data_IF_893818572466
#
_entry.id   IF_893818572466
#
_cell.length_a   1.000
_cell.length_b   1.000
_cell.length_c   1.000
_cell.angle_alpha   90.00
_cell.angle_beta   90.00
_cell.angle_gamma   90.00
#
_symmetry.space_group_name_H-M   'P 1'
#
loop_
_entity.id
_entity.type
_entity.pdbx_description
1 polymer ?
#
# COMPACT_ATOMS: atom_id res chain seq x y z
N UNK A 1 15.90 -66.88 27.81
CA UNK A 1 15.80 -66.68 26.17
C UNK A 1 14.65 -65.89 25.26
N UNK A 2 13.63 -66.10 25.80
CA UNK A 2 12.57 -66.07 24.99
C UNK A 2 12.06 -64.21 25.57
N UNK A 3 12.71 -63.70 26.99
CA UNK A 3 11.65 -62.73 27.50
C UNK A 3 13.10 -61.60 26.93
N UNK A 4 14.52 -61.93 26.95
CA UNK A 4 15.06 -61.04 26.63
C UNK A 4 14.91 -61.09 24.64
N UNK A 5 14.27 -61.27 24.07
CA UNK A 5 13.72 -61.36 22.28
C UNK A 5 12.50 -60.13 22.28
N UNK A 6 11.67 -60.21 23.45
CA UNK A 6 10.87 -59.09 23.01
C UNK A 6 11.38 -57.90 24.22
N UNK A 7 12.12 -57.56 24.68
CA UNK A 7 12.79 -56.29 25.28
C UNK A 7 13.67 -55.75 23.89
N UNK A 8 14.07 -56.30 23.26
CA UNK A 8 14.83 -56.11 21.77
C UNK A 8 14.17 -55.49 20.87
N UNK A 9 13.06 -56.38 20.51
CA UNK A 9 11.98 -55.72 19.73
C UNK A 9 10.79 -54.83 20.00
N UNK A 10 10.54 -54.39 21.42
CA UNK A 10 9.85 -53.05 22.00
C UNK A 10 10.63 -52.14 22.15
N UNK A 11 12.20 -52.38 22.43
CA UNK A 11 12.88 -51.04 21.99
C UNK A 11 13.64 -50.73 20.42
N UNK A 12 13.34 -51.86 19.65
CA UNK A 12 13.47 -51.22 18.11
C UNK A 12 11.98 -50.88 17.37
N UNK A 13 11.42 -51.38 17.72
CA UNK A 13 9.87 -50.50 17.41
C UNK A 13 9.73 -49.38 17.96
N UNK A 14 10.45 -49.00 19.37
CA UNK A 14 10.17 -47.44 19.99
C UNK A 14 10.97 -46.73 19.07
N UNK A 15 12.25 -46.89 19.08
CA UNK A 15 13.43 -45.72 17.86
C UNK A 15 12.82 -45.98 16.44
N UNK A 16 11.85 -46.78 15.86
CA UNK A 16 11.38 -46.80 14.44
C UNK A 16 10.32 -45.92 14.71
N UNK A 17 9.70 -46.03 15.49
CA UNK A 17 8.79 -44.85 15.76
C UNK A 17 8.46 -43.42 16.38
N UNK A 18 9.96 -43.17 16.79
CA UNK A 18 10.50 -41.88 16.58
C UNK A 18 11.33 -41.75 15.71
N UNK A 19 11.83 -42.33 15.09
CA UNK A 19 12.26 -41.61 13.30
C UNK A 19 11.51 -41.65 12.67
N UNK A 20 10.39 -42.26 13.15
CA UNK A 20 9.01 -41.91 11.73
C UNK A 20 8.22 -40.93 12.22
N UNK A 21 8.15 -40.66 13.06
CA UNK A 21 7.32 -39.36 13.83
C UNK A 21 8.16 -38.03 13.65
N UNK A 22 9.34 -38.42 13.94
CA UNK A 22 10.14 -37.38 13.62
C UNK A 22 10.64 -36.83 12.11
N UNK A 23 10.46 -37.85 11.31
CA UNK A 23 10.32 -37.28 10.02
C UNK A 23 8.90 -37.12 9.52
N UNK A 24 7.86 -37.40 9.88
CA UNK A 24 6.47 -36.91 10.00
C UNK A 24 6.50 -35.16 9.88
N UNK A 25 7.38 -35.18 11.11
CA UNK A 25 7.20 -33.47 11.88
C UNK A 25 7.80 -32.80 10.82
N UNK A 26 9.44 -32.95 10.64
CA UNK A 26 10.05 -32.79 9.17
C UNK A 26 9.19 -32.26 7.93
N UNK A 27 8.43 -33.33 7.61
CA UNK A 27 7.57 -33.20 6.34
C UNK A 27 7.03 -31.87 6.21
N UNK A 28 6.16 -32.12 7.21
CA UNK A 28 5.03 -30.66 7.94
C UNK A 28 5.62 -29.23 7.87
N UNK A 29 6.58 -29.48 8.52
CA UNK A 29 7.56 -28.10 8.45
C UNK A 29 8.41 -27.50 7.34
N UNK A 30 8.63 -28.63 6.96
CA UNK A 30 8.79 -27.88 5.57
C UNK A 30 7.79 -27.85 4.11
N UNK A 31 6.66 -28.19 4.44
CA UNK A 31 5.01 -28.20 4.00
C UNK A 31 4.88 -26.84 4.03
N UNK A 32 4.70 -26.41 5.26
CA UNK A 32 4.35 -25.57 5.79
C UNK A 32 5.45 -24.01 5.67
N UNK A 33 6.75 -24.01 5.51
CA UNK A 33 7.81 -22.79 5.32
C UNK A 33 7.95 -22.49 3.88
N UNK A 34 8.01 -23.91 3.17
CA UNK A 34 8.75 -23.66 1.45
C UNK A 34 7.90 -24.12 0.80
N UNK A 35 6.63 -24.87 0.54
CA UNK A 35 5.37 -25.15 -0.28
C UNK A 35 4.36 -23.88 0.25
N UNK A 36 3.94 -23.64 1.64
CA UNK A 36 2.71 -22.98 1.63
C UNK A 36 2.80 -21.43 2.30
N UNK A 37 4.11 -21.01 2.74
CA UNK A 37 4.83 -19.87 2.93
C UNK A 37 5.72 -19.25 1.82
N UNK A 38 6.29 -19.77 1.34
CA UNK A 38 7.42 -19.50 -0.09
C UNK A 38 6.80 -19.49 -1.40
N UNK A 39 5.78 -20.24 -1.70
CA UNK A 39 4.59 -20.49 -2.69
C UNK A 39 3.61 -18.92 -2.77
N UNK A 40 3.21 -18.68 -1.47
CA UNK A 40 1.85 -18.19 -0.96
C UNK A 40 0.77 -18.79 -1.84
N UNK A 41 0.87 -20.14 -0.94
CA UNK A 41 -0.51 -20.97 -1.23
C UNK A 41 -1.31 -21.09 -0.03
N UNK A 42 -2.29 -21.28 -0.31
CA UNK A 42 -3.65 -21.72 1.10
C UNK A 42 -3.55 -22.66 1.84
N UNK A 43 -3.87 -22.79 3.05
CA UNK A 43 -3.46 -23.67 3.73
C UNK A 43 -3.95 -25.11 3.73
N UNK A 44 -5.17 -24.94 2.92
CA UNK A 44 -6.12 -26.22 2.90
C UNK A 44 -5.68 -26.93 1.65
N UNK A 45 -4.37 -26.44 1.08
CA UNK A 45 -3.38 -27.74 -0.33
C UNK A 45 -3.39 -28.73 0.48
N UNK A 46 -2.78 -29.19 1.63
CA UNK A 46 -2.58 -30.55 2.82
C UNK A 46 -4.26 -31.14 2.42
N UNK A 47 -4.99 -30.87 1.90
CA UNK A 47 -6.22 -31.39 2.25
C UNK A 47 -7.17 -31.65 1.16
N UNK A 48 -6.04 -31.20 -0.17
CA UNK A 48 -6.43 -31.74 -1.92
C UNK A 48 -5.77 -33.26 -1.64
N UNK A 49 -7.17 -33.88 -2.62
CA UNK A 49 -6.98 -35.20 -3.06
C UNK A 49 -5.67 -35.45 -3.60
N UNK A 50 -5.39 -34.50 -4.97
CA UNK A 50 -4.31 -34.25 -5.39
C UNK A 50 -2.71 -34.42 -5.18
N UNK A 51 -2.57 -33.01 -3.52
CA UNK A 51 -1.44 -33.36 -2.92
C UNK A 51 -1.54 -34.60 -2.05
N UNK A 52 -2.90 -35.12 -1.29
CA UNK A 52 -2.23 -36.36 -0.60
C UNK A 52 -1.75 -37.40 -1.20
N UNK A 53 -2.79 -37.68 -2.76
CA UNK A 53 -2.54 -39.01 -3.25
C UNK A 53 -0.11 -38.40 -3.90
N UNK A 54 0.09 -37.05 -4.17
CA UNK A 54 1.50 -37.19 -4.34
C UNK A 54 2.28 -37.76 -2.88
N UNK A 55 1.81 -36.83 -1.87
CA UNK A 55 2.84 -37.14 -0.78
C UNK A 55 2.80 -38.79 -0.05
N UNK A 56 1.43 -39.49 -0.41
CA UNK A 56 1.91 -40.97 -0.12
C UNK A 56 2.75 -41.33 -1.46
N UNK A 57 2.81 -41.09 -2.12
CA UNK A 57 3.93 -41.84 -3.30
C UNK A 57 4.90 -40.95 -2.80
N UNK A 58 5.41 -40.07 -2.54
CA UNK A 58 6.76 -39.47 -2.05
C UNK A 58 7.14 -40.23 -1.11
N UNK A 59 6.06 -40.24 0.45
CA UNK A 59 6.26 -40.92 1.47
C UNK A 59 4.91 -41.80 1.73
N UNK A 60 5.36 -42.95 1.68
CA UNK A 60 4.14 -43.90 1.75
C UNK A 60 3.51 -44.17 3.50
N UNK A 61 4.82 -43.92 4.30
CA UNK A 61 3.91 -43.59 5.60
C UNK A 61 3.40 -41.93 6.20
N UNK A 62 3.13 -41.24 5.02
CA UNK A 62 2.77 -39.34 5.06
C UNK A 62 1.77 -39.87 5.64
N UNK A 63 0.84 -39.28 6.78
CA UNK A 63 -0.04 -39.27 7.73
C UNK A 63 -1.12 -37.91 7.11
N UNK A 64 -1.58 -37.50 6.44
CA UNK A 64 -2.61 -36.62 5.93
C UNK A 64 -3.16 -35.86 7.15
N UNK A 65 -2.67 -34.67 7.42
CA UNK A 65 -3.15 -33.80 8.33
C UNK A 65 -4.31 -32.44 7.84
N UNK A 66 -4.81 -32.00 8.52
CA UNK A 66 -5.79 -31.02 8.37
C UNK A 66 -5.27 -29.58 8.35
N UNK A 67 -5.90 -28.43 7.72
CA UNK A 67 -4.97 -27.44 7.58
C UNK A 67 -5.46 -26.52 9.14
N UNK A 68 -6.66 -26.89 9.49
CA UNK A 68 -7.15 -26.57 11.12
C UNK A 68 -5.55 -27.17 11.82
N UNK A 69 -5.11 -28.88 12.03
CA UNK A 69 -3.92 -29.26 12.70
C UNK A 69 -2.43 -28.29 12.25
N UNK A 70 -2.45 -27.90 11.10
CA UNK A 70 -0.98 -27.19 10.24
C UNK A 70 -1.31 -26.20 11.19
N UNK A 71 -2.43 -25.17 11.30
CA UNK A 71 -2.63 -23.79 11.80
C UNK A 71 -2.01 -24.04 13.05
N UNK A 72 -2.65 -25.31 13.98
CA UNK A 72 -2.69 -24.92 15.86
C UNK A 72 -1.20 -25.53 16.33
N UNK A 73 -0.84 -26.83 15.42
CA UNK A 73 0.29 -27.47 15.71
C UNK A 73 1.74 -26.86 15.11
N UNK A 74 1.92 -26.67 13.89
CA UNK A 74 3.26 -26.45 13.07
C UNK A 74 2.85 -24.76 12.77
N UNK A 75 2.14 -24.13 12.47
CA UNK A 75 2.57 -22.37 12.75
C UNK A 75 2.85 -21.92 13.72
N UNK A 76 2.44 -21.84 14.78
CA UNK A 76 2.71 -21.22 15.93
C UNK A 76 4.47 -21.53 16.44
N UNK A 77 4.98 -22.61 16.12
CA UNK A 77 6.81 -22.47 16.30
C UNK A 77 7.09 -22.13 15.39
N UNK A 78 6.46 -22.49 14.00
CA UNK A 78 7.23 -21.40 12.89
C UNK A 78 7.46 -19.51 13.16
N UNK A 79 5.89 -19.28 13.73
CA UNK A 79 6.00 -17.46 14.31
C UNK A 79 6.28 -17.49 15.35
N UNK A 80 6.72 -18.12 16.46
CA UNK A 80 7.76 -18.21 17.34
C UNK A 80 9.32 -17.85 17.00
N UNK A 81 9.51 -18.61 15.94
CA UNK A 81 10.56 -18.53 15.46
C UNK A 81 11.31 -17.20 14.62
N UNK A 82 10.71 -16.98 13.95
CA UNK A 82 10.56 -15.43 12.88
C UNK A 82 10.63 -14.57 13.99
N UNK A 83 9.47 -14.28 14.98
CA UNK A 83 9.56 -13.82 15.98
C UNK A 83 11.10 -13.22 16.45
N UNK A 84 11.71 -14.37 17.22
CA UNK A 84 12.33 -13.96 17.77
C UNK A 84 13.55 -13.89 17.14
N UNK A 85 13.74 -14.12 15.31
CA UNK A 85 14.57 -13.83 14.46
C UNK A 85 14.55 -12.05 14.45
N UNK A 86 13.48 -11.71 14.12
CA UNK A 86 13.23 -10.24 14.33
C UNK A 86 13.73 -9.64 15.04
N UNK A 87 13.38 -10.19 16.93
CA UNK A 87 14.11 -9.36 17.92
C UNK A 87 15.03 -9.53 18.01
N UNK A 88 16.00 -10.62 17.82
CA UNK A 88 17.73 -10.87 17.54
C UNK A 88 18.23 -9.76 16.55
N UNK A 89 17.31 -9.37 15.76
CA UNK A 89 18.09 -8.11 14.17
C UNK A 89 17.50 -7.22 14.84
N UNK A 90 16.54 -6.56 15.89
CA UNK A 90 16.37 -5.44 16.04
C UNK A 90 16.87 -5.01 17.47
N UNK A 91 17.36 -5.98 17.76
CA UNK A 91 18.43 -5.80 19.28
C UNK A 91 19.97 -5.14 18.94
N UNK A 92 20.28 -5.37 17.50
CA UNK A 92 21.41 -4.95 17.38
C UNK A 92 21.51 -3.52 16.74
N UNK A 93 20.13 -2.98 16.14
CA UNK A 93 19.77 -1.61 15.77
C UNK A 93 19.91 -0.51 16.72
N UNK A 94 20.08 0.49 16.71
CA UNK A 94 19.98 2.12 17.55
C UNK A 94 18.55 2.56 16.50
N UNK A 95 18.29 2.58 15.54
CA UNK A 95 17.32 3.49 14.73
C UNK A 95 16.50 2.49 13.40
N UNK A 96 15.08 3.14 13.72
CA UNK A 96 14.08 2.24 12.87
C UNK A 96 13.06 3.47 11.94
N UNK A 97 12.64 3.02 11.35
CA UNK A 97 11.30 4.04 10.95
C UNK A 97 10.27 2.93 10.67
N UNK A 98 8.92 3.55 11.07
CA UNK A 98 7.72 2.73 10.93
C UNK A 98 7.11 2.88 9.54
N UNK A 99 6.68 2.11 8.43
CA UNK A 99 5.27 2.57 8.02
C UNK A 99 4.46 1.57 8.56
N UNK A 100 3.19 2.41 8.66
CA UNK A 100 1.83 1.57 9.33
C UNK A 100 1.04 2.16 8.05
N UNK A 101 0.14 1.15 7.71
CA UNK A 101 -0.75 1.22 6.42
C UNK A 101 -2.19 0.55 7.06
N UNK A 102 -3.12 0.77 6.70
CA UNK A 102 -4.51 0.98 7.45
C UNK A 102 -5.27 0.37 5.70
N UNK A 103 -5.77 -0.76 6.15
CA UNK A 103 -7.23 -0.81 4.97
C UNK A 103 -8.11 -1.61 5.32
N UNK A 104 -9.32 -1.77 4.63
CA UNK A 104 -10.15 -2.34 5.07
C UNK A 104 -10.69 -3.32 4.10
N UNK A 105 -11.53 -4.52 4.64
CA UNK A 105 -11.47 -5.84 3.46
C UNK A 105 -13.14 -5.42 3.08
N UNK A 106 -14.20 -5.64 2.23
CA UNK A 106 -14.89 -6.08 1.43
C UNK A 106 -16.14 -6.34 2.56
N UNK A 107 -15.90 -6.81 3.66
CA UNK A 107 -16.63 -6.70 4.82
C UNK A 107 -16.39 -6.04 5.83
N UNK A 108 -16.11 -4.82 5.53
CA UNK A 108 -15.18 -3.62 5.87
C UNK A 108 -14.79 -3.83 7.92
N UNK A 109 -13.98 -5.16 7.56
CA UNK A 109 -12.92 -5.47 8.61
C UNK A 109 -11.77 -4.66 8.25
N UNK A 110 -11.36 -4.11 9.53
CA UNK A 110 -10.43 -3.38 9.08
C UNK A 110 -9.00 -4.22 9.71
N UNK A 111 -7.53 -3.38 9.29
CA UNK A 111 -6.89 -4.01 9.87
C UNK A 111 -5.50 -3.04 9.60
N UNK A 112 -4.79 -3.59 10.55
CA UNK A 112 -3.29 -2.10 10.82
C UNK A 112 -1.86 -3.12 10.40
N UNK A 113 -1.31 -2.51 9.19
CA UNK A 113 -0.04 -3.73 9.11
C UNK A 113 1.23 -2.40 9.32
N UNK A 114 1.92 -3.09 10.62
CA UNK A 114 3.01 -2.03 11.06
C UNK A 114 4.09 -2.97 10.59
N UNK A 115 5.22 -2.17 9.92
CA UNK A 115 6.23 -2.71 9.23
C UNK A 115 7.67 -1.67 9.78
N UNK A 116 9.01 -2.48 10.19
CA UNK A 116 9.80 -1.44 10.69
C UNK A 116 10.72 -1.43 9.24
N UNK A 117 11.59 -0.67 9.08
CA UNK A 117 12.61 -0.46 8.22
C UNK A 117 13.72 0.07 9.00
N UNK A 118 14.88 -0.62 8.55
CA UNK A 118 16.26 -0.11 9.37
C UNK A 118 17.38 -0.75 8.18
N UNK A 119 18.68 0.22 8.32
CA UNK A 119 19.54 -0.88 7.85
C UNK A 119 20.32 -1.69 8.67
N UNK A 120 20.87 -3.08 8.18
CA UNK A 120 21.56 -3.66 9.20
C UNK A 120 23.11 -3.33 9.15
N UNK A 121 23.98 -4.08 9.75
CA UNK A 121 25.34 -4.59 9.94
C UNK A 121 26.25 -4.24 8.11
N UNK A 122 25.73 -5.18 7.51
CA UNK A 122 25.93 -4.79 5.84
C UNK A 122 25.71 -4.15 5.36
N UNK A 123 25.08 -2.54 5.38
CA UNK A 123 24.59 -1.39 4.68
C UNK A 123 23.56 -2.14 3.71
N UNK A 124 22.71 -3.25 4.18
CA UNK A 124 21.25 -3.25 3.46
C UNK A 124 20.48 -2.80 3.94
N UNK A 125 18.76 -2.16 3.56
CA UNK A 125 17.70 -2.14 3.89
C UNK A 125 16.89 -3.36 4.02
N UNK A 126 16.35 -3.15 5.10
CA UNK A 126 15.79 -4.27 5.66
C UNK A 126 14.00 -3.90 5.93
N UNK A 127 13.32 -4.56 6.05
CA UNK A 127 11.81 -4.39 6.18
C UNK A 127 11.31 -5.52 6.56
N UNK A 128 10.91 -5.58 7.85
CA UNK A 128 9.94 -6.75 8.91
C UNK A 128 8.73 -6.16 9.14
N UNK A 129 7.88 -6.97 8.82
CA UNK A 129 6.50 -6.59 9.12
C UNK A 129 6.25 -7.30 10.80
N UNK A 130 6.32 -6.51 11.44
CA UNK A 130 6.32 -6.35 13.05
C UNK A 130 4.49 -6.85 13.42
N UNK A 131 3.63 -6.53 12.75
CA UNK A 131 1.80 -7.36 12.83
C UNK A 131 1.28 -6.87 12.23
N UNK A 132 0.23 -7.58 11.51
CA UNK A 132 -0.84 -7.60 11.18
C UNK A 132 -2.22 -7.66 11.79
N UNK A 133 -2.26 -6.76 12.47
CA UNK A 133 -3.85 -5.93 13.35
C UNK A 133 -5.13 -6.44 12.87
N UNK A 134 -5.80 -7.00 13.84
CA UNK A 134 -7.34 -7.05 13.14
C UNK A 134 -7.72 -5.69 14.19
N UNK A 135 -8.19 -4.67 13.37
CA UNK A 135 -9.00 -3.65 14.10
C UNK A 135 -10.16 -4.00 14.20
N UNK A 136 -10.45 -4.29 15.68
CA UNK A 136 -11.87 -4.33 16.02
C UNK A 136 -12.76 -2.89 16.61
N UNK A 137 -11.74 -2.26 17.36
CA UNK A 137 -12.56 -0.98 17.67
C UNK A 137 -13.19 -0.09 16.49
N UNK A 138 -13.30 1.32 17.54
CA UNK A 138 -13.52 2.40 16.22
C UNK A 138 -12.09 2.54 15.42
N UNK A 139 -12.12 3.28 14.54
CA UNK A 139 -11.10 3.80 13.72
C UNK A 139 -10.31 5.46 14.54
N UNK A 140 -10.44 5.59 15.97
CA UNK A 140 -9.62 6.79 16.56
C UNK A 140 -8.27 6.63 16.40
N UNK A 141 -7.69 7.92 16.48
CA UNK A 141 -6.28 8.03 16.30
C UNK A 141 -5.85 7.35 17.57
N UNK A 142 -6.35 7.73 18.53
CA UNK A 142 -6.18 7.22 20.33
C UNK A 142 -6.03 5.30 19.91
N UNK A 143 -6.97 4.72 19.34
CA UNK A 143 -6.99 2.98 19.40
C UNK A 143 -5.71 2.81 18.23
N UNK A 144 -5.56 3.55 16.97
CA UNK A 144 -4.46 3.27 16.03
C UNK A 144 -3.06 3.46 16.89
N UNK A 145 -3.18 4.57 17.73
CA UNK A 145 -1.54 4.74 18.65
C UNK A 145 -2.01 3.55 19.68
N UNK A 146 -2.67 3.18 20.45
CA UNK A 146 -2.94 1.93 21.19
C UNK A 146 -1.98 1.02 20.80
N UNK A 147 -2.88 0.40 19.64
CA UNK A 147 -2.11 -0.56 18.54
C UNK A 147 -0.57 -0.70 18.15
N UNK A 148 -0.30 0.58 17.70
CA UNK A 148 0.93 0.27 17.72
C UNK A 148 2.27 0.39 18.91
N UNK A 149 1.87 1.31 19.76
CA UNK A 149 2.72 1.24 21.01
C UNK A 149 2.39 -0.07 21.44
N UNK A 150 1.36 -0.75 21.52
CA UNK A 150 1.57 -2.31 22.14
C UNK A 150 2.37 -3.36 21.40
N UNK A 151 2.65 -3.04 20.11
CA UNK A 151 3.43 -4.07 19.16
C UNK A 151 4.86 -3.23 19.37
N UNK A 152 5.05 -1.79 19.65
CA UNK A 152 6.50 -1.44 20.07
C UNK A 152 6.83 -1.90 21.33
N UNK A 153 5.91 -1.95 22.47
CA UNK A 153 6.44 -2.59 23.36
C UNK A 153 6.82 -4.13 23.43
N UNK A 154 5.95 -4.83 22.67
CA UNK A 154 6.45 -6.48 22.44
C UNK A 154 7.62 -6.67 22.09
N UNK A 155 8.00 -5.50 20.97
CA UNK A 155 9.52 -5.65 20.47
C UNK A 155 10.66 -5.11 21.23
N UNK A 156 10.32 -4.34 22.09
CA UNK A 156 10.79 -3.24 22.77
C UNK A 156 11.93 -2.23 21.87
N UNK A 157 11.08 -1.66 21.05
CA UNK A 157 11.67 -0.64 20.13
C UNK A 157 11.17 0.77 20.60
N UNK A 158 10.66 1.07 21.65
CA UNK A 158 9.84 2.56 21.21
C UNK A 158 11.39 3.46 21.34
N UNK A 159 11.94 3.56 22.06
CA UNK A 159 13.23 4.79 21.90
C UNK A 159 13.60 4.62 20.76
N UNK A 160 13.85 3.66 19.73
CA UNK A 160 14.39 3.51 18.69
C UNK A 160 13.72 4.10 17.18
N UNK A 161 12.55 4.24 17.30
CA UNK A 161 11.67 4.91 16.33
C UNK A 161 12.25 6.78 15.52
N UNK A 162 12.49 6.13 14.74
CA UNK A 162 13.07 7.55 14.32
C UNK A 162 12.29 8.67 13.55
N UNK A 163 11.43 7.89 12.66
CA UNK A 163 10.21 8.41 11.92
C UNK A 163 8.86 7.08 11.87
N UNK A 164 7.79 7.58 11.70
CA UNK A 164 6.64 6.59 11.50
C UNK A 164 5.80 7.50 10.02
N UNK A 165 5.95 6.86 9.10
CA UNK A 165 5.40 7.24 7.56
C UNK A 165 3.68 6.85 7.22
N UNK A 166 2.83 7.17 7.57
CA UNK A 166 1.28 6.68 7.22
C UNK A 166 0.29 7.51 6.02
N UNK A 167 -0.52 7.11 6.02
CA UNK A 167 -1.24 7.97 4.82
C UNK A 167 -1.72 9.26 5.53
N UNK A 168 -2.48 10.13 4.75
CA UNK A 168 -3.28 11.02 5.07
C UNK A 168 -4.70 10.79 5.98
N UNK A 169 -5.26 9.76 5.98
CA UNK A 169 -5.99 9.87 6.71
C UNK A 169 -6.86 10.49 8.07
N UNK A 170 -7.73 10.71 8.31
CA UNK A 170 -7.85 11.79 9.46
C UNK A 170 -7.23 11.32 10.72
N UNK A 171 -8.03 9.90 10.72
CA UNK A 171 -7.22 8.82 11.83
C UNK A 171 -5.79 8.88 12.01
N UNK A 172 -5.32 8.42 11.12
CA UNK A 172 -3.79 7.82 10.96
C UNK A 172 -2.97 9.80 11.34
N UNK A 173 -3.54 10.27 11.00
CA UNK A 173 -3.19 12.28 11.07
C UNK A 173 -3.06 12.53 13.12
N UNK A 174 -3.95 11.96 13.31
CA UNK A 174 -4.79 12.40 14.97
C UNK A 174 -3.72 11.29 15.40
N UNK A 175 -3.42 10.03 15.49
CA UNK A 175 -2.83 9.23 15.81
C UNK A 175 -1.29 9.67 16.38
N UNK A 176 -0.87 10.22 15.46
CA UNK A 176 0.46 10.73 15.28
C UNK A 176 1.01 12.17 15.17
N UNK A 177 0.12 13.32 15.69
CA UNK A 177 0.09 14.17 15.64
C UNK A 177 0.83 15.02 16.78
N UNK A 178 0.95 14.18 17.70
CA UNK A 178 1.73 14.50 19.31
C UNK A 178 2.33 13.64 19.40
N UNK A 179 2.81 13.29 18.64
CA UNK A 179 4.15 11.68 18.87
C UNK A 179 3.31 10.80 19.87
N UNK A 180 4.00 9.93 19.42
CA UNK A 180 3.63 8.45 20.23
C UNK A 180 3.82 8.75 21.59
N UNK A 181 4.68 9.99 22.02
CA UNK A 181 5.34 9.97 23.50
C UNK A 181 4.95 11.07 24.49
N UNK A 182 3.73 11.53 23.45
CA UNK A 182 3.04 12.88 24.47
C UNK A 182 2.15 11.93 25.80
N UNK A 183 2.29 12.10 27.13
CA UNK A 183 1.46 11.30 27.79
C UNK A 183 0.76 12.63 28.03
N UNK A 184 -0.74 11.38 28.33
CA UNK A 184 -2.13 12.51 28.75
C UNK A 184 -1.80 12.96 29.61
N UNK A 185 -1.64 13.80 30.37
CA UNK A 185 -1.78 14.94 31.54
C UNK A 185 -3.25 14.74 31.43
N UNK A 186 -3.53 14.38 32.54
CA UNK A 186 -5.64 14.48 32.57
C UNK A 186 -5.81 15.85 32.52
N UNK A 187 -6.80 16.00 31.46
CA UNK A 187 -7.74 16.98 32.05
C UNK A 187 -9.06 16.70 32.25
N UNK A 188 -9.67 15.93 33.22
CA UNK A 188 -10.47 15.59 33.48
C UNK A 188 -11.05 17.69 33.91
N UNK A 189 -12.06 18.16 32.95
CA UNK A 189 -13.32 19.27 32.97
C UNK A 189 -13.49 19.58 31.80
N UNK A 190 -14.37 19.48 30.92
CA UNK A 190 -14.97 19.99 29.33
C UNK A 190 -16.06 18.97 29.50
N UNK A 191 -17.46 19.10 29.89
CA UNK A 191 -18.40 18.44 29.51
C UNK A 191 -18.97 19.45 28.64
N UNK A 192 -18.96 19.47 27.54
CA UNK A 192 -20.40 19.79 26.30
C UNK A 192 -20.76 18.67 25.29
N UNK A 193 -22.02 18.62 25.72
CA UNK A 193 -22.77 17.71 25.00
C UNK A 193 -22.95 18.35 23.52
N UNK A 194 -23.10 17.28 22.67
CA UNK A 194 -22.82 17.36 21.26
C UNK A 194 -23.55 15.84 20.94
N UNK A 195 -24.68 15.89 20.13
CA UNK A 195 -25.53 14.35 20.07
C UNK A 195 -24.66 13.52 19.42
N UNK A 196 -25.16 12.08 19.97
CA UNK A 196 -24.77 10.96 18.67
C UNK A 196 -26.01 11.05 17.91
N UNK A 197 -25.47 11.16 17.03
CA UNK A 197 -26.29 10.39 15.69
C UNK A 197 -25.58 9.18 15.21
N UNK A 198 -26.84 8.04 15.74
CA UNK A 198 -26.90 6.78 15.46
C UNK A 198 -27.32 6.81 14.14
N UNK A 199 -26.46 6.34 12.77
CA UNK A 199 -26.62 6.27 11.59
C UNK A 199 -26.63 4.23 11.41
N UNK A 200 -27.38 3.78 11.88
CA UNK A 200 -28.03 2.04 11.97
C UNK A 200 -28.45 2.59 10.22
N UNK A 201 -27.41 1.83 9.54
CA UNK A 201 -27.83 1.24 8.09
C UNK A 201 -28.04 -0.14 8.33
N UNK A 202 -29.07 -0.55 7.94
CA UNK A 202 -29.71 -2.07 7.73
C UNK A 202 -29.19 -2.09 5.83
N UNK A 203 -28.32 -3.33 6.18
CA UNK A 203 -27.78 -3.90 4.75
C UNK A 203 -29.28 -4.90 4.41
N UNK A 204 -29.88 -4.39 3.48
CA UNK A 204 -30.31 -5.19 2.97
C UNK A 204 -29.74 -5.55 1.26
N UNK A 205 -29.67 -6.18 0.70
CA UNK A 205 -29.05 -6.74 -0.03
C UNK A 205 -29.02 -5.91 -1.36
N UNK A 206 -28.53 -5.34 -2.32
CA UNK A 206 -28.38 -5.33 -3.74
C UNK A 206 -26.98 -4.33 -4.51
N UNK A 207 -26.44 -5.04 -5.79
CA UNK A 207 -25.25 -5.05 -6.12
C UNK A 207 -25.73 -3.97 -7.09
N UNK A 208 -25.03 -2.47 -6.74
CA UNK A 208 -25.20 -1.41 -7.02
C UNK A 208 -23.71 -0.57 -6.80
N UNK A 209 -23.48 -0.01 -8.58
CA UNK A 209 -22.58 0.82 -9.28
C UNK A 209 -22.16 1.80 -8.02
N UNK A 210 -20.81 2.11 -7.69
CA UNK A 210 -19.82 3.03 -6.97
C UNK A 210 -19.84 4.22 -7.93
N UNK A 211 -21.00 5.53 -8.20
CA UNK A 211 -20.05 6.57 -8.95
C UNK A 211 -19.19 7.34 -8.43
N UNK A 212 -18.26 8.08 -9.14
CA UNK A 212 -17.44 8.53 -8.71
C UNK A 212 -17.49 9.96 -7.98
N UNK A 213 -18.40 9.95 -7.60
CA UNK A 213 -19.20 11.23 -6.61
C UNK A 213 -18.98 10.60 -4.91
N UNK A 214 -18.64 9.23 -4.91
CA UNK A 214 -18.68 9.12 -3.25
C UNK A 214 -17.47 9.41 -2.45
N UNK A 215 -16.39 9.57 -3.08
CA UNK A 215 -15.39 9.75 -1.91
C UNK A 215 -15.02 11.14 -1.83
N UNK A 216 -15.54 11.38 -0.53
CA UNK A 216 -15.59 12.29 0.27
C UNK A 216 -14.25 13.16 0.24
N UNK A 217 -14.32 14.82 -0.28
CA UNK A 217 -13.03 14.91 -0.23
C UNK A 217 -12.75 15.60 0.94
N UNK A 218 -11.25 14.95 1.07
CA UNK A 218 -10.69 15.12 2.06
C UNK A 218 -10.27 16.76 1.86
N UNK A 219 -11.24 18.04 2.77
CA UNK A 219 -10.92 19.59 2.96
C UNK A 219 -9.98 19.08 4.29
N UNK A 220 -9.00 19.95 3.57
CA UNK A 220 -7.88 20.47 5.22
C UNK A 220 -8.35 21.71 5.33
N UNK A 221 -9.68 21.61 5.61
CA UNK A 221 -9.66 22.93 6.88
C UNK A 221 -8.78 22.40 8.13
N UNK A 222 -8.07 23.96 8.26
CA UNK A 222 -7.63 24.01 9.54
C UNK A 222 -8.68 23.74 10.73
N UNK A 223 -8.42 22.76 11.55
CA UNK A 223 -9.10 23.23 13.20
C UNK A 223 -8.46 23.75 13.69
N UNK A 224 -8.81 24.92 13.96
CA UNK A 224 -8.28 26.02 14.78
C UNK A 224 -8.29 25.66 16.16
N UNK A 225 -7.76 24.90 16.32
CA UNK A 225 -7.22 24.41 18.05
C UNK A 225 -6.14 24.35 18.53
N UNK A 226 -5.20 25.48 18.69
CA UNK A 226 -3.82 25.61 19.42
C UNK A 226 -3.80 25.58 20.27
N UNK A 227 -3.82 24.55 21.30
CA UNK A 227 -2.70 24.23 22.92
C UNK A 227 -1.68 24.01 22.38
N UNK A 228 -0.83 24.93 22.44
CA UNK A 228 0.81 24.95 22.94
C UNK A 228 0.93 23.76 23.57
N UNK A 229 1.63 22.97 23.21
CA UNK A 229 2.46 21.68 23.91
C UNK A 229 3.99 21.80 23.51
N UNK A 230 4.74 22.48 24.01
CA UNK A 230 6.05 22.62 23.35
C UNK A 230 6.94 21.27 24.01
N UNK A 231 7.43 21.08 22.93
CA UNK A 231 8.36 19.92 22.85
C UNK A 231 8.32 18.88 21.92
N UNK A 232 7.28 18.65 21.25
CA UNK A 232 7.26 17.34 20.39
C UNK A 232 7.74 17.47 19.26
N UNK A 233 9.18 16.69 19.22
CA UNK A 233 9.45 16.67 17.83
C UNK A 233 8.67 15.96 16.89
N UNK A 234 8.16 16.21 15.56
CA UNK A 234 6.91 15.98 14.49
C UNK A 234 7.35 14.31 14.34
N UNK A 235 7.32 12.98 14.65
CA UNK A 235 7.94 12.28 14.32
C UNK A 235 6.67 11.25 13.04
N UNK A 236 6.09 12.09 12.63
CA UNK A 236 4.97 11.57 11.54
C UNK A 236 5.41 12.36 10.47
N UNK A 237 5.41 11.55 9.32
CA UNK A 237 6.00 11.48 8.15
C UNK A 237 4.47 11.46 7.02
N UNK A 238 3.81 12.41 6.20
CA UNK A 238 3.07 11.50 5.18
C UNK A 238 3.31 10.51 3.88
N UNK A 239 2.81 9.67 3.62
CA UNK A 239 3.09 8.46 2.59
C UNK A 239 3.06 9.77 1.75
N UNK A 240 4.34 9.97 0.69
CA UNK A 240 4.73 10.80 -0.82
C UNK A 240 4.06 9.63 -1.60
N UNK A 241 3.51 8.45 -1.58
CA UNK A 241 3.35 7.72 -2.87
C UNK A 241 1.57 8.38 -2.93
N UNK A 242 1.05 7.84 -1.60
CA UNK A 242 -0.79 8.48 -1.38
C UNK A 242 -0.52 9.64 -1.28
N UNK A 243 0.17 11.06 -1.18
CA UNK A 243 -0.38 12.13 -1.99
C UNK A 243 0.26 12.79 -3.11
N UNK A 244 0.97 11.65 -3.74
CA UNK A 244 1.48 11.76 -5.30
C UNK A 244 -0.01 11.42 -5.92
N UNK A 245 -0.62 10.28 -5.40
CA UNK A 245 -1.78 10.09 -5.79
C UNK A 245 -2.79 10.87 -5.72
N UNK A 246 -2.95 11.97 -4.65
CA UNK A 246 -4.16 12.88 -4.59
C UNK A 246 -3.59 13.52 -5.25
N UNK A 247 -2.62 14.22 -5.38
CA UNK A 247 -2.01 15.20 -6.80
C UNK A 247 -3.07 14.66 -7.92
N UNK A 248 -3.05 13.43 -8.49
CA UNK A 248 -3.18 12.91 -9.56
C UNK A 248 -5.31 13.45 -9.60
N UNK A 249 -5.79 12.58 -8.76
CA UNK A 249 -7.03 12.98 -7.96
C UNK A 249 -7.44 13.89 -8.47
N UNK A 250 -6.80 15.16 -7.97
CA UNK A 250 -7.80 16.19 -7.86
C UNK A 250 -7.41 17.19 -9.19
N UNK A 251 -6.31 16.72 -10.04
CA UNK A 251 -5.96 16.96 -11.55
C UNK A 251 -7.80 16.80 -12.08
N UNK A 252 -8.54 15.03 -11.79
CA UNK A 252 -9.53 15.15 -12.60
C UNK A 252 -10.90 15.24 -12.00
N UNK A 253 -10.82 15.70 -10.92
CA UNK A 253 -12.13 16.82 -10.27
C UNK A 253 -12.85 17.67 -11.17
N UNK A 254 -11.89 18.41 -11.84
CA UNK A 254 -12.25 19.74 -12.22
C UNK A 254 -11.96 19.74 -13.63
N UNK A 255 -12.12 18.78 -14.52
CA UNK A 255 -12.09 18.34 -15.84
C UNK A 255 -12.89 17.87 -16.25
N UNK A 256 -13.68 19.14 -17.04
CA UNK A 256 -15.51 17.63 -17.28
C UNK A 256 -15.46 17.03 -18.94
N UNK A 257 -14.22 17.66 -19.44
CA UNK A 257 -14.09 17.10 -21.10
C UNK A 257 -13.48 15.18 -20.47
N UNK A 258 -12.48 15.42 -19.73
CA UNK A 258 -12.00 14.54 -19.47
C UNK A 258 -12.98 13.08 -18.87
N UNK A 259 -13.45 13.42 -17.92
CA UNK A 259 -14.71 12.89 -17.05
C UNK A 259 -15.78 12.32 -18.09
N UNK A 260 -16.18 12.46 -19.28
CA UNK A 260 -16.61 11.95 -20.65
C UNK A 260 -15.89 10.84 -21.22
N UNK A 261 -14.41 10.80 -21.14
CA UNK A 261 -13.99 9.70 -22.02
C UNK A 261 -13.90 9.16 -21.39
N UNK A 262 -13.64 9.64 -19.87
CA UNK A 262 -12.77 8.55 -18.88
C UNK A 262 -14.21 7.58 -17.97
N UNK A 263 -15.62 7.84 -18.63
CA UNK A 263 -16.40 7.06 -18.19
C UNK A 263 -16.83 6.13 -19.72
N UNK A 264 -16.65 6.65 -21.12
CA UNK A 264 -16.41 5.35 -21.87
C UNK A 264 -15.35 4.37 -21.43
N UNK A 265 -13.88 4.41 -20.82
CA UNK A 265 -13.16 3.71 -20.41
C UNK A 265 -13.91 3.13 -19.30
N UNK A 266 -14.32 3.30 -18.29
CA UNK A 266 -15.03 2.44 -17.54
C UNK A 266 -16.48 1.62 -18.07
N UNK A 267 -16.69 2.23 -18.84
CA UNK A 267 -18.11 1.49 -19.80
C UNK A 267 -17.83 0.02 -19.90
N UNK A 268 -16.09 0.32 -20.95
CA UNK A 268 -15.72 -0.53 -21.72
C UNK A 268 -15.37 -1.87 -21.21
N UNK A 269 -14.43 -1.56 -19.44
CA UNK A 269 -13.98 -2.53 -18.85
C UNK A 269 -15.05 -2.81 -18.11
N UNK A 270 -15.94 -2.48 -17.30
CA UNK A 270 -17.33 -3.31 -16.80
C UNK A 270 -17.78 -3.88 -17.99
N UNK A 271 -18.41 -4.24 -19.26
CA UNK A 271 -18.69 -4.74 -20.05
C UNK A 271 -18.16 -5.97 -20.34
N UNK A 272 -16.31 -5.27 -20.47
CA UNK A 272 -14.83 -6.65 -20.79
C UNK A 272 -14.90 -7.61 -19.32
N UNK A 273 -15.29 -6.88 -18.36
CA UNK A 273 -15.16 -8.53 -17.45
C UNK A 273 -16.40 -9.22 -16.84
N UNK A 274 -17.44 -8.46 -17.93
CA UNK A 274 -18.85 -9.82 -17.59
C UNK A 274 -19.24 -10.19 -19.42
N UNK A 275 -18.39 -10.06 -19.74
CA UNK A 275 -18.81 -11.00 -21.29
C UNK A 275 -17.83 -11.65 -21.47
N UNK A 276 -17.86 -12.85 -21.99
CA UNK A 276 -17.05 -14.23 -22.16
C UNK A 276 -16.99 -14.08 -23.57
N UNK A 277 -17.75 -13.29 -24.43
CA UNK A 277 -17.21 -13.12 -25.73
C UNK A 277 -16.23 -12.38 -26.14
N UNK A 278 -16.24 -11.23 -25.02
CA UNK A 278 -15.21 -9.96 -24.87
C UNK A 278 -13.60 -10.24 -24.91
N UNK A 279 -14.03 -11.86 -23.52
CA UNK A 279 -12.57 -11.97 -23.11
C UNK A 279 -11.56 -12.70 -23.91
N UNK A 280 -12.83 -13.54 -25.04
CA UNK A 280 -12.45 -14.42 -25.85
C UNK A 280 -11.48 -13.76 -26.80
N UNK A 281 -12.18 -12.56 -27.58
CA UNK A 281 -11.69 -11.83 -28.47
C UNK A 281 -10.44 -10.91 -28.17
N UNK A 282 -10.59 -10.70 -27.06
CA UNK A 282 -9.06 -9.76 -26.20
C UNK A 282 -7.96 -10.99 -26.11
N UNK A 283 -8.52 -12.29 -25.71
CA UNK A 283 -7.53 -13.58 -25.80
C UNK A 283 -6.75 -13.79 -27.11
N UNK A 284 -7.43 -13.69 -28.17
CA UNK A 284 -7.03 -13.84 -29.94
C UNK A 284 -6.64 -12.68 -30.08
N UNK A 285 -6.67 -11.12 -29.81
CA UNK A 285 -5.61 -9.76 -29.76
C UNK A 285 -4.55 -9.77 -28.99
N UNK A 286 -4.44 -10.54 -27.76
CA UNK A 286 -3.21 -11.04 -26.63
C UNK A 286 -3.79 -9.64 -26.07
N UNK A 287 -4.02 -9.39 -25.56
CA UNK A 287 -4.70 -7.80 -24.93
C UNK A 287 -5.34 -8.14 -23.74
N UNK A 288 -5.53 -7.14 -22.63
CA UNK A 288 -6.34 -7.60 -21.51
C UNK A 288 -6.67 -5.86 -21.13
N UNK A 289 -7.96 -6.14 -20.60
CA UNK A 289 -8.57 -4.34 -19.90
C UNK A 289 -8.56 -4.35 -18.40
N UNK A 290 -7.75 -3.49 -17.77
CA UNK A 290 -7.15 -3.58 -16.73
C UNK A 290 -8.77 -2.85 -16.01
N UNK A 291 -9.02 -3.83 -14.69
CA UNK A 291 -10.33 -3.36 -13.54
C UNK A 291 -9.88 -1.84 -13.67
N UNK A 292 -10.59 -0.45 -12.94
CA UNK A 292 -10.59 0.45 -12.52
C UNK A 292 -10.96 0.05 -10.76
N UNK A 293 -9.93 0.14 -10.67
CA UNK A 293 -9.81 -0.69 -8.78
C UNK A 293 -10.46 0.84 -7.77
N UNK A 294 -10.48 1.39 -7.00
CA UNK A 294 -10.47 2.50 -6.25
C UNK A 294 -9.85 2.20 -5.24
N UNK A 295 -9.27 1.22 -4.89
CA UNK A 295 -8.29 1.03 -3.95
C UNK A 295 -7.08 0.96 -4.08
N UNK A 296 -7.01 0.81 -5.51
CA UNK A 296 -5.46 0.50 -6.37
C UNK A 296 -5.49 2.37 -6.88
N UNK A 297 -4.27 2.85 -6.51
CA UNK A 297 -4.55 4.50 -7.05
C UNK A 297 -3.62 4.57 -7.80
N UNK A 298 -2.91 3.67 -9.22
CA UNK A 298 -3.23 3.76 -10.62
C UNK A 298 -3.89 3.30 -11.71
N UNK A 299 -5.15 3.10 -11.11
CA UNK A 299 -5.90 2.29 -11.86
C UNK A 299 -6.45 3.34 -13.31
N UNK A 300 -6.46 4.42 -13.23
CA UNK A 300 -6.89 5.35 -14.37
C UNK A 300 -5.68 5.40 -14.78
N UNK A 301 -5.04 5.32 -15.03
CA UNK A 301 -3.60 5.42 -15.60
C UNK A 301 -3.61 3.78 -16.65
N UNK A 302 -3.44 2.86 -16.22
CA UNK A 302 -3.33 1.41 -16.22
C UNK A 302 -4.66 1.13 -17.02
N UNK A 303 -5.78 1.73 -16.83
CA UNK A 303 -7.34 1.43 -17.53
C UNK A 303 -6.53 1.77 -19.09
N UNK A 304 -6.33 3.32 -18.86
CA UNK A 304 -6.20 4.36 -20.05
C UNK A 304 -5.14 3.60 -21.25
N UNK A 305 -3.96 3.20 -20.71
CA UNK A 305 -2.89 2.47 -20.99
C UNK A 305 -3.33 0.87 -21.64
N UNK A 306 -4.27 0.40 -21.08
CA UNK A 306 -4.73 -0.59 -21.60
C UNK A 306 -5.84 -0.55 -22.72
N UNK A 307 -6.09 0.26 -22.81
CA UNK A 307 -7.56 0.65 -23.98
C UNK A 307 -6.67 1.66 -25.39
N UNK A 308 -5.80 1.99 -24.98
CA UNK A 308 -4.96 2.52 -25.75
C UNK A 308 -4.52 1.39 -26.67
N UNK A 309 -3.55 0.46 -25.88
CA UNK A 309 -2.69 -0.77 -26.42
C UNK A 309 -3.53 -1.82 -27.50
N UNK A 310 -5.04 -1.70 -27.53
CA UNK A 310 -5.52 -2.66 -28.55
C UNK A 310 -5.76 -1.59 -29.92
N UNK A 311 -5.31 -0.70 -29.49
CA UNK A 311 -5.89 0.46 -31.10
C UNK A 311 -6.93 0.43 -31.83
N UNK A 312 -7.01 1.94 -32.66
CA UNK A 312 -8.09 2.01 -32.97
C UNK A 312 -9.17 1.02 -33.70
N UNK A 313 -8.64 -0.18 -34.66
CA UNK A 313 -9.84 -0.59 -35.43
C UNK A 313 -10.18 -1.69 -34.65
N UNK A 314 -9.47 -2.36 -33.51
CA UNK A 314 -9.84 -3.09 -32.95
C UNK A 314 -10.74 -2.87 -31.88
N UNK A 315 -10.67 -1.95 -30.98
CA UNK A 315 -11.79 -1.13 -30.29
C UNK A 315 -12.57 -0.46 -30.81
N UNK A 316 -12.98 -0.28 -32.25
CA UNK A 316 -14.20 -0.04 -33.05
C UNK A 316 -14.72 -1.31 -33.23
N UNK A 317 -14.24 -2.53 -33.90
CA UNK A 317 -14.69 -3.94 -33.62
C UNK A 317 -15.28 -4.26 -32.38
N UNK A 318 -14.70 -4.13 -31.34
CA UNK A 318 -15.18 -4.44 -30.28
C UNK A 318 -16.23 -3.87 -29.43
N UNK A 319 -16.09 -2.12 -29.69
CA UNK A 319 -17.03 -1.64 -29.16
C UNK A 319 -18.52 -1.45 -30.03
N UNK A 320 -18.88 -2.10 -30.96
CA UNK A 320 -19.80 -2.42 -31.90
C UNK A 320 -20.62 -3.44 -31.80
N UNK A 321 -19.76 -4.70 -30.66
CA UNK A 321 -20.48 -5.66 -30.33
C UNK A 321 -21.17 -5.40 -28.73
N UNK A 322 -21.34 -4.16 -28.40
CA UNK A 322 -22.03 -3.66 -27.39
C UNK A 322 -23.02 -3.06 -27.39
N UNK A 323 -24.58 -3.48 -26.79
CA UNK A 323 -25.88 -3.02 -27.14
C UNK A 323 -25.93 -1.71 -26.72
N UNK A 324 -25.30 -1.18 -26.06
CA UNK A 324 -25.04 0.55 -25.87
C UNK A 324 -23.77 1.28 -26.83
N UNK A 325 -23.62 1.16 -27.98
CA UNK A 325 -22.10 1.79 -28.40
C UNK A 325 -21.59 2.66 -27.94
N UNK A 326 -20.29 2.46 -27.19
CA UNK A 326 -19.49 3.46 -27.15
C UNK A 326 -18.79 3.48 -28.36
N UNK A 327 -18.55 4.64 -29.07
CA UNK A 327 -17.88 5.02 -30.13
C UNK A 327 -16.73 6.35 -29.74
N UNK A 328 -15.40 5.90 -29.41
CA UNK A 328 -14.29 6.88 -29.35
C UNK A 328 -13.99 7.35 -30.86
N UNK A 329 -14.25 8.61 -30.83
CA UNK A 329 -13.48 9.37 -31.44
C UNK A 329 -12.25 9.86 -31.49
N UNK A 330 -11.78 9.99 -32.66
CA UNK A 330 -10.17 10.92 -32.74
C UNK A 330 -9.90 11.74 -31.38
N UNK A 331 -10.60 12.82 -31.60
CA UNK A 331 -10.43 13.72 -30.25
C UNK A 331 -10.55 12.86 -28.91
N UNK A 332 -11.23 11.89 -28.47
CA UNK A 332 -11.07 11.24 -27.07
C UNK A 332 -10.02 10.11 -27.02
N UNK A 333 -9.44 9.49 -28.50
CA UNK A 333 -7.88 9.42 -28.52
C UNK A 333 -7.04 10.11 -28.12
N UNK A 334 -6.91 10.95 -28.57
CA UNK A 334 -5.85 12.06 -28.40
C UNK A 334 -6.12 12.57 -27.04
N UNK A 335 -7.44 12.65 -26.28
CA UNK A 335 -7.61 13.01 -24.67
C UNK A 335 -6.66 11.58 -23.96
N UNK A 336 -6.77 10.60 -24.17
CA UNK A 336 -6.56 9.66 -23.48
C UNK A 336 -4.80 9.63 -23.53
N UNK A 337 -4.11 10.02 -25.07
CA UNK A 337 -3.11 10.00 -25.07
C UNK A 337 -2.26 10.90 -24.72
N UNK A 338 -2.93 12.15 -24.51
CA UNK A 338 -2.17 13.25 -23.80
C UNK A 338 -2.67 12.96 -22.01
N UNK A 339 -3.32 12.01 -21.60
CA UNK A 339 -3.15 11.64 -20.65
C UNK A 339 -2.54 10.82 -20.03
N UNK A 340 -1.91 9.93 -20.77
CA UNK A 340 -0.95 9.11 -20.30
C UNK A 340 0.25 9.99 -20.27
N UNK A 341 0.64 10.21 -21.56
CA UNK A 341 2.13 10.93 -21.74
C UNK A 341 2.29 12.07 -20.12
N UNK A 342 0.87 12.79 -19.98
CA UNK A 342 1.08 13.60 -18.45
C UNK A 342 1.17 12.68 -17.04
N UNK A 343 0.59 11.24 -17.04
CA UNK A 343 0.32 10.68 -16.41
C UNK A 343 1.44 9.50 -16.10
N UNK A 344 2.46 9.38 -16.74
CA UNK A 344 3.26 8.43 -16.82
C UNK A 344 4.61 8.55 -16.02
N UNK A 345 5.36 9.84 -15.91
CA UNK A 345 6.04 10.06 -14.43
C UNK A 345 5.42 10.41 -13.01
N UNK A 346 4.16 10.43 -13.23
CA UNK A 346 3.77 10.47 -11.24
C UNK A 346 3.41 8.80 -11.49
N UNK A 347 3.12 7.81 -12.59
CA UNK A 347 2.87 6.18 -12.42
C UNK A 347 3.84 6.25 -11.63
N UNK A 348 4.99 6.71 -12.55
CA UNK A 348 6.49 5.25 -12.16
C UNK A 348 7.30 5.76 -11.30
N UNK A 349 6.52 7.43 -10.52
CA UNK A 349 7.01 7.86 -9.19
C UNK A 349 6.72 7.23 -8.55
N UNK A 350 5.09 7.07 -8.66
CA UNK A 350 4.20 6.16 -7.97
C UNK A 350 4.81 4.96 -7.34
N UNK A 351 5.43 4.42 -8.03
CA UNK A 351 5.55 2.29 -8.47
C UNK A 351 7.03 2.42 -7.63
N UNK A 352 8.14 3.27 -7.94
CA UNK A 352 9.23 2.88 -7.66
C UNK A 352 9.33 3.60 -5.91
N UNK A 353 8.40 4.33 -5.56
CA UNK A 353 8.76 5.38 -3.93
C UNK A 353 7.63 4.21 -3.27
N UNK A 354 6.97 2.69 -3.56
CA UNK A 354 6.22 1.96 -2.92
C UNK A 354 7.65 0.54 -3.02
N UNK A 355 8.78 0.60 -3.22
CA UNK A 355 9.55 -0.01 -2.84
C UNK A 355 9.67 -0.50 -1.11
N UNK A 356 9.75 -1.11 -0.76
CA UNK A 356 10.14 -1.44 0.44
C UNK A 356 11.92 -1.47 1.07
N UNK A 357 12.53 -2.00 0.39
CA UNK A 357 14.03 -2.68 0.35
C UNK A 357 15.06 -1.40 -0.28
N UNK A 358 14.64 -0.11 -0.66
CA UNK A 358 15.16 0.25 -1.01
C UNK A 358 15.25 2.05 -0.22
N UNK A 359 16.85 2.90 -0.53
CA UNK A 359 16.00 4.75 -0.08
C UNK A 359 15.01 4.94 -0.80
N UNK A 360 13.81 5.00 -0.28
CA UNK A 360 13.13 5.83 -1.48
C UNK A 360 12.56 7.26 -0.93
N UNK A 361 13.34 8.03 0.63
CA UNK A 361 13.23 8.97 0.92
C UNK A 361 14.07 10.30 0.07
N UNK A 362 15.10 9.71 -0.59
CA UNK A 362 15.91 10.31 -1.28
C UNK A 362 15.05 10.65 -2.84
N UNK A 363 14.35 9.82 -3.01
CA UNK A 363 13.28 10.34 -4.43
C UNK A 363 12.74 11.74 -4.19
N UNK A 364 12.20 11.47 -2.76
CA UNK A 364 11.27 12.68 -2.87
C UNK A 364 11.28 14.18 -3.25
N UNK A 365 12.59 14.23 -3.32
CA UNK A 365 12.55 15.84 -3.79
C UNK A 365 12.90 16.01 -5.08
N UNK A 366 13.48 15.61 -5.77
CA UNK A 366 14.00 15.42 -7.34
C UNK A 366 12.44 14.80 -8.12
N UNK A 367 11.71 14.04 -7.37
CA UNK A 367 10.36 13.31 -7.78
C UNK A 367 9.23 14.65 -8.07
N UNK A 368 9.23 15.62 -6.85
CA UNK A 368 8.84 16.82 -6.98
C UNK A 368 8.66 17.47 -8.08
N UNK A 369 10.29 17.71 -8.07
CA UNK A 369 10.98 19.01 -8.75
C UNK A 369 10.94 18.27 -10.53
N UNK A 370 11.05 16.76 -11.24
CA UNK A 370 10.51 16.16 -12.27
C UNK A 370 9.07 16.58 -12.58
N UNK A 371 8.00 16.22 -11.61
CA UNK A 371 6.56 16.25 -11.83
C UNK A 371 6.45 17.47 -12.09
N UNK A 372 6.96 18.61 -11.69
CA UNK A 372 7.06 20.45 -11.86
C UNK A 372 7.44 20.28 -13.28
N UNK A 373 8.36 20.18 -13.23
CA UNK A 373 9.26 20.17 -14.95
C UNK A 373 8.71 19.42 -16.18
N UNK A 374 8.01 18.34 -15.89
CA UNK A 374 7.23 17.60 -16.95
C UNK A 374 6.17 18.30 -17.19
N UNK A 375 5.52 18.74 -16.58
CA UNK A 375 4.12 19.78 -16.28
C UNK A 375 4.21 20.95 -17.11
N UNK A 376 5.73 21.68 -17.02
CA UNK A 376 5.79 23.01 -17.48
C UNK A 376 6.04 22.63 -18.78
N UNK A 377 6.77 21.76 -19.33
CA UNK A 377 7.29 21.26 -20.65
C UNK A 377 6.13 20.88 -21.48
N UNK A 378 5.69 19.91 -21.30
CA UNK A 378 4.55 19.14 -21.52
C UNK A 378 3.17 20.52 -22.00
N UNK A 379 3.66 21.25 -21.31
CA UNK A 379 2.20 22.29 -21.46
C UNK A 379 2.08 23.04 -22.93
N UNK A 380 3.16 23.19 -23.18
CA UNK A 380 2.96 23.73 -24.91
C UNK A 380 2.78 22.34 -26.33
N UNK A 381 2.70 21.44 -25.79
CA UNK A 381 2.78 20.30 -26.58
C UNK A 381 1.15 19.39 -26.48
N UNK A 382 0.22 19.94 -25.23
CA UNK A 382 -1.22 19.49 -25.21
C UNK A 382 -2.13 20.42 -25.68
N UNK A 383 -2.86 19.75 -26.12
CA UNK A 383 -3.65 20.60 -26.81
C UNK A 383 -5.54 20.31 -25.72
N UNK A 384 -5.89 19.10 -25.37
CA UNK A 384 -7.24 19.20 -24.46
C UNK A 384 -6.99 18.48 -23.10
N UNK A 385 -5.60 18.60 -22.65
CA UNK A 385 -5.81 18.62 -21.03
C UNK A 385 -5.01 19.52 -20.59
N UNK A 386 -5.59 20.84 -21.03
CA UNK A 386 -4.75 22.09 -20.50
C UNK A 386 -5.15 22.44 -18.96
N UNK A 387 -6.42 22.28 -18.88
CA UNK A 387 -7.00 22.38 -17.34
C UNK A 387 -6.16 21.31 -16.53
N UNK A 388 -6.30 20.25 -16.71
CA UNK A 388 -5.91 18.92 -15.57
C UNK A 388 -4.10 19.26 -16.09
N UNK A 389 -3.08 19.66 -16.42
CA UNK A 389 -1.77 20.50 -16.11
C UNK A 389 -1.90 21.70 -15.30
N UNK A 390 -2.67 22.56 -15.46
CA UNK A 390 -2.83 23.31 -14.38
C UNK A 390 -3.39 22.86 -12.63
N UNK A 391 -4.44 22.17 -12.71
CA UNK A 391 -5.04 21.07 -11.75
C UNK A 391 -3.59 20.32 -10.92
N UNK A 392 -2.64 19.67 -11.74
CA UNK A 392 -1.75 19.20 -11.21
C UNK A 392 -0.90 19.64 -10.94
N UNK A 393 -0.30 21.00 -11.22
CA UNK A 393 0.73 22.16 -10.85
C UNK A 393 0.21 22.59 -9.79
N UNK A 394 -0.78 23.36 -9.78
CA UNK A 394 -1.64 23.36 -8.37
C UNK A 394 -1.85 22.59 -7.27
N UNK A 395 -2.00 21.73 -7.16
CA UNK A 395 -2.18 20.24 -6.34
C UNK A 395 -0.87 20.11 -5.75
N UNK A 396 0.20 19.70 -6.80
CA UNK A 396 1.71 19.46 -6.14
C UNK A 396 2.06 21.15 -5.11
N UNK A 397 1.78 22.11 -5.90
CA UNK A 397 2.28 23.20 -5.46
C UNK A 397 1.38 23.24 -4.10
N UNK A 398 0.31 22.57 -3.48
CA UNK A 398 -0.12 22.43 -2.29
C UNK A 398 -0.15 21.58 -1.29
N UNK A 399 0.02 20.45 -1.89
CA UNK A 399 0.33 19.53 -1.01
C UNK A 399 1.94 18.85 -0.91
N UNK A 400 3.26 19.53 -1.74
CA UNK A 400 4.34 19.62 -1.21
C UNK A 400 5.04 20.69 -1.07
N UNK A 401 4.13 22.25 -0.47
CA UNK A 401 4.29 23.25 -0.52
C UNK A 401 5.94 23.65 0.34
N UNK A 402 6.12 22.48 1.45
CA UNK A 402 7.16 22.67 2.53
C UNK A 402 8.37 22.41 1.86
N UNK A 403 8.72 21.68 0.74
CA UNK A 403 9.76 21.28 -0.58
C UNK A 403 9.55 22.35 -0.57
N UNK A 404 8.48 22.87 -1.75
CA UNK A 404 8.55 24.25 -2.96
C UNK A 404 9.04 25.72 -1.82
N UNK A 405 8.70 26.22 -0.51
CA UNK A 405 8.77 27.01 0.02
C UNK A 405 10.91 26.99 0.32
N UNK A 406 10.94 25.77 0.68
CA UNK A 406 12.64 25.56 1.12
C UNK A 406 13.29 25.73 -0.22
N UNK A 407 12.80 25.47 -1.43
CA UNK A 407 13.51 25.73 -2.41
C UNK A 407 13.51 26.71 -3.11
N UNK A 408 12.46 27.74 -2.73
CA UNK A 408 12.37 29.17 -2.78
C UNK A 408 13.14 30.29 -1.51
N UNK A 409 13.43 29.34 -0.57
CA UNK A 409 14.06 30.04 0.60
C UNK A 409 13.02 30.67 1.03
N UNK A 410 11.45 30.78 1.07
CA UNK A 410 10.60 31.78 1.66
C UNK A 410 10.23 30.67 3.05
N UNK A 411 9.46 31.66 3.74
CA UNK A 411 9.28 30.78 5.15
C UNK A 411 8.41 29.83 5.62
N UNK A 412 8.95 28.57 6.06
CA UNK A 412 8.69 27.16 6.66
C UNK A 412 7.76 27.45 7.58
N UNK A 413 6.20 26.98 7.50
CA UNK A 413 5.86 27.15 8.88
C UNK A 413 5.98 25.43 8.77
N UNK A 414 5.58 24.96 10.45
CA UNK A 414 6.00 23.62 10.92
C UNK A 414 4.93 22.59 10.48
N UNK A 415 3.64 23.16 10.27
CA UNK A 415 2.13 22.55 9.69
C UNK A 415 2.67 22.31 7.56
N UNK A 416 3.52 23.01 7.60
CA UNK A 416 3.91 22.95 6.55
C UNK A 416 3.76 21.14 6.07
N UNK A 417 3.09 21.25 4.43
CA UNK A 417 3.25 19.46 4.16
C UNK A 417 4.72 18.84 3.43
N UNK A 418 5.51 18.41 3.78
CA UNK A 418 6.38 17.70 3.23
C UNK A 418 7.63 19.07 3.64
N UNK A 419 7.10 19.36 4.93
CA UNK A 419 8.73 20.62 5.26
C UNK A 419 9.84 20.17 5.47
N UNK A 420 9.27 18.77 6.57
CA UNK A 420 10.43 18.00 7.01
C UNK A 420 11.89 17.77 6.47
N UNK A 421 12.95 18.26 6.86
CA UNK A 421 14.51 18.52 6.30
C UNK A 421 15.28 17.11 5.67
N UNK A 422 14.63 16.06 6.82
CA UNK A 422 14.77 14.67 6.01
C UNK A 422 14.84 14.42 4.26
N UNK A 423 14.08 14.43 4.02
CA UNK A 423 14.06 14.34 2.71
C UNK A 423 15.02 15.00 1.31
N UNK A 424 15.54 16.14 1.92
CA UNK A 424 16.39 17.16 1.38
C UNK A 424 17.91 16.05 1.70
N UNK A 425 17.41 16.05 3.17
CA UNK A 425 19.42 15.29 3.81
C UNK A 425 19.30 14.14 2.90
N UNK A 426 18.18 13.61 2.68
CA UNK A 426 18.81 11.93 2.18
C UNK A 426 18.46 11.95 0.85
N UNK A 427 18.01 13.11 0.13
CA UNK A 427 18.50 12.96 -1.00
C UNK A 427 19.70 13.76 -1.67
N UNK A 428 20.59 14.17 -1.00
CA UNK A 428 21.75 14.58 -0.82
C UNK A 428 22.64 13.64 -0.40
N UNK A 429 22.75 13.05 0.70
CA UNK A 429 23.10 11.45 1.16
C UNK A 429 23.07 10.93 -0.06
N UNK A 430 22.32 10.48 -1.20
CA UNK A 430 22.09 9.59 -2.10
C UNK A 430 23.15 9.85 -3.20
N UNK A 431 23.77 8.75 -3.64
CA UNK A 431 25.05 8.64 -4.71
C UNK A 431 24.15 9.28 -6.04
N UNK A 432 23.44 8.74 -6.43
CA UNK A 432 22.39 8.47 -7.44
C UNK A 432 21.63 10.28 -7.73
N UNK A 433 21.91 11.20 -6.83
CA UNK A 433 21.09 12.64 -6.90
C UNK A 433 22.09 13.44 -6.43
N UNK A 434 22.66 13.14 -5.23
CA UNK A 434 23.49 14.43 -4.22
C UNK A 434 23.06 15.44 -4.78
N UNK A 435 23.74 16.39 -5.58
CA UNK A 435 23.17 17.99 -5.76
C UNK A 435 23.05 18.32 -7.27
N UNK A 436 22.78 17.29 -8.24
CA UNK A 436 22.16 17.27 -9.41
C UNK A 436 20.72 17.57 -9.90
N UNK A 437 19.97 17.47 -8.96
CA UNK A 437 18.45 17.54 -9.00
C UNK A 437 18.68 19.51 -8.82
N UNK A 438 19.52 19.84 -8.56
CA UNK A 438 19.66 21.31 -8.19
C UNK A 438 20.11 22.16 -9.50
N UNK A 439 20.84 21.32 -10.37
CA UNK A 439 21.04 21.75 -11.83
C UNK A 439 20.02 21.91 -12.78
N UNK A 440 18.74 21.15 -12.46
CA UNK A 440 18.18 21.00 -13.75
C UNK A 440 16.92 22.17 -12.74
N UNK A 441 17.06 22.75 -11.71
CA UNK A 441 16.33 23.92 -10.71
C UNK A 441 16.45 25.05 -11.63
N UNK A 442 16.60 25.25 -13.09
CA UNK A 442 16.20 26.76 -13.54
C UNK A 442 14.79 27.22 -13.47
N UNK A 443 14.07 26.42 -12.68
CA UNK A 443 12.82 26.90 -11.78
C UNK A 443 13.04 27.88 -11.17
N UNK A 444 12.94 29.19 -11.49
CA UNK A 444 12.34 30.26 -10.74
C UNK A 444 10.94 29.99 -10.63
N UNK A 445 10.32 29.79 -10.26
CA UNK A 445 8.87 29.36 -9.52
C UNK A 445 8.64 31.01 -9.64
N UNK A 446 8.66 31.37 -10.81
CA UNK A 446 8.33 33.10 -10.84
C UNK A 446 7.05 33.87 -10.28
N UNK A 447 7.74 34.38 -8.86
CA UNK A 447 6.24 35.04 -8.01
C UNK A 447 5.14 35.25 -8.35
#
# INVERSE_FOLDING_TARGET
LSEQKHANDDNTAAAHSTSSANRQNRILLFTAKNLIVRCNLPLNIVESAGFRVFMKDYCFKYEPISAKKLKRDILPSFMNNVSKTIHEALNKINYLSLTIDGWSDRRCRSFLGITCHFIDDKMMSQAYLLDFVRHKSPHTGENIKQLTEDVLDRFEIKEKVFKIITDNASSMIKAYKFGLFADEETDEHGDTSSSMSEVVTIFDDYDHDLELSDFQAININHDEDDDDLEGTTNIRLSCFAHTLQLVVRDGFKKSSNISRVLNKCQVLAKFSHKSSKMADLLDEINKNINKMNVTRCNSEYLLIKSILSIGKNDLDAITKLMDNSIQFSNNDLIVLEEIIDLLEPFYEISVKCQAETIATASMVVPAVIHSLSHLHDIKENILFCTKLVQQLQLSIETRFSGIIKRLNQTDIMENDPFSDPVYFMATVLDPAFKFYWIRDSGFKITS
#
